data_IF_266111131935
#
_entry.id   IF_266111131935
#
_cell.length_a   1.000
_cell.length_b   1.000
_cell.length_c   1.000
_cell.angle_alpha   90.00
_cell.angle_beta   90.00
_cell.angle_gamma   90.00
#
_symmetry.space_group_name_H-M   'P 1'
#
loop_
_entity.id
_entity.type
_entity.pdbx_description
1 polymer ?
#
# COMPACT_ATOMS: atom_id res chain seq x y z
N UNK A 1 40.25 -6.97 -8.09
CA UNK A 1 38.88 -6.98 -7.52
C UNK A 1 38.06 -6.35 -8.05
N UNK A 2 37.99 -4.73 -8.07
CA UNK A 2 37.32 -4.11 -9.05
C UNK A 2 37.19 -4.39 -10.52
N UNK A 3 38.12 -5.16 -11.30
CA UNK A 3 37.97 -5.72 -12.37
C UNK A 3 36.92 -6.27 -13.09
N UNK A 4 36.47 -7.53 -12.01
CA UNK A 4 35.81 -8.35 -11.84
C UNK A 4 34.08 -7.94 -11.98
N UNK A 5 34.02 -6.87 -10.90
CA UNK A 5 32.34 -6.80 -10.89
C UNK A 5 32.07 -5.86 -11.67
N UNK A 6 33.17 -4.86 -12.35
CA UNK A 6 32.88 -4.19 -13.97
C UNK A 6 32.62 -5.07 -14.87
N UNK A 7 32.65 -6.36 -15.05
CA UNK A 7 32.79 -7.63 -16.00
C UNK A 7 31.13 -8.09 -15.65
N UNK A 8 30.62 -8.12 -14.58
CA UNK A 8 29.78 -8.93 -14.37
C UNK A 8 28.30 -7.69 -14.38
N UNK A 9 28.43 -6.20 -14.29
CA UNK A 9 27.09 -5.29 -14.51
C UNK A 9 26.99 -4.69 -15.75
N UNK A 10 27.88 -5.19 -17.23
CA UNK A 10 27.94 -4.76 -17.98
C UNK A 10 27.21 -6.07 -19.42
N UNK A 11 25.61 -5.79 -19.33
CA UNK A 11 25.45 -7.20 -20.73
C UNK A 11 25.93 -6.74 -21.87
N UNK A 12 25.96 -8.09 -22.08
CA UNK A 12 26.71 -8.18 -23.91
C UNK A 12 26.31 -7.72 -24.55
N UNK A 13 27.18 -7.22 -25.63
CA UNK A 13 26.55 -6.23 -26.57
C UNK A 13 25.96 -6.82 -27.80
N UNK A 14 24.77 -6.15 -28.05
CA UNK A 14 23.49 -6.75 -28.74
C UNK A 14 24.43 -7.28 -30.11
N UNK A 15 24.39 -8.81 -30.80
CA UNK A 15 25.00 -9.22 -31.72
C UNK A 15 26.04 -10.46 -31.27
N UNK A 16 26.26 -10.64 -30.45
CA UNK A 16 26.96 -11.96 -29.64
C UNK A 16 26.41 -13.23 -29.77
N UNK A 17 26.72 -14.50 -29.93
CA UNK A 17 25.95 -15.70 -30.30
C UNK A 17 26.02 -15.95 -29.18
N UNK A 18 24.98 -16.81 -28.42
CA UNK A 18 25.24 -17.07 -26.74
C UNK A 18 25.49 -18.70 -27.28
N UNK A 19 26.86 -19.11 -26.32
CA UNK A 19 26.97 -20.21 -26.48
C UNK A 19 25.87 -21.22 -25.74
N UNK A 20 25.96 -22.58 -26.16
CA UNK A 20 24.61 -23.08 -25.35
C UNK A 20 25.18 -24.07 -24.12
N UNK A 21 25.04 -23.65 -22.83
CA UNK A 21 25.56 -23.66 -21.61
C UNK A 21 24.93 -25.53 -21.59
N UNK A 22 25.65 -26.16 -21.09
CA UNK A 22 25.04 -27.92 -20.78
C UNK A 22 24.30 -27.76 -19.95
N UNK A 23 22.89 -28.62 -20.51
CA UNK A 23 22.07 -29.05 -19.42
C UNK A 23 22.92 -29.80 -18.14
N UNK A 24 22.11 -29.77 -17.27
CA UNK A 24 22.37 -30.49 -15.82
C UNK A 24 21.45 -32.08 -16.03
N UNK A 25 22.31 -33.22 -16.41
CA UNK A 25 21.51 -34.05 -16.37
C UNK A 25 20.75 -34.43 -14.84
N UNK A 26 19.86 -34.58 -14.67
CA UNK A 26 18.70 -34.23 -13.60
C UNK A 26 17.11 -34.11 -13.75
N UNK A 27 16.68 -35.08 -14.13
CA UNK A 27 14.81 -34.80 -14.50
C UNK A 27 14.19 -34.47 -13.64
N UNK A 28 13.11 -33.70 -13.95
CA UNK A 28 12.79 -33.27 -12.91
C UNK A 28 12.12 -34.52 -12.43
N UNK A 29 11.89 -35.11 -11.37
CA UNK A 29 11.30 -35.79 -10.16
C UNK A 29 10.26 -34.91 -9.86
N UNK A 30 8.60 -35.63 -10.55
CA UNK A 30 7.62 -34.81 -10.65
C UNK A 30 7.36 -34.64 -9.37
N UNK A 31 7.29 -33.45 -8.98
CA UNK A 31 6.90 -32.57 -7.41
C UNK A 31 5.30 -32.72 -7.76
N UNK A 32 4.79 -34.00 -7.49
CA UNK A 32 3.89 -33.86 -6.71
C UNK A 32 2.91 -32.66 -6.58
N UNK A 33 1.39 -32.34 -7.15
CA UNK A 33 1.21 -31.28 -6.57
C UNK A 33 0.80 -31.69 -5.59
N UNK A 34 0.91 -30.46 -4.02
CA UNK A 34 0.81 -30.84 -3.00
C UNK A 34 -0.68 -30.92 -2.62
N UNK A 35 -1.24 -31.82 -2.37
CA UNK A 35 -3.10 -31.99 -2.63
C UNK A 35 -3.18 -30.59 -1.81
N UNK A 36 -3.94 -29.71 -2.30
CA UNK A 36 -4.09 -28.15 -1.91
C UNK A 36 -5.16 -28.30 -0.95
N UNK A 37 -5.41 -28.46 0.36
CA UNK A 37 -6.05 -27.96 1.33
C UNK A 37 -6.27 -26.45 0.90
N UNK A 38 -7.42 -26.04 0.28
CA UNK A 38 -7.67 -24.78 -0.05
C UNK A 38 -7.53 -23.71 0.67
N UNK A 39 -7.12 -22.40 0.11
CA UNK A 39 -7.11 -21.55 0.59
C UNK A 39 -8.42 -20.66 1.12
N UNK A 40 -8.75 -20.76 2.52
CA UNK A 40 -9.94 -20.39 2.61
C UNK A 40 -9.98 -19.03 2.98
N UNK A 41 -10.38 -18.01 2.26
CA UNK A 41 -10.56 -16.73 2.31
C UNK A 41 -12.11 -16.42 3.00
N UNK A 42 -12.38 -15.96 4.26
CA UNK A 42 -13.65 -15.49 4.49
C UNK A 42 -13.25 -14.03 4.52
N UNK A 43 -12.36 -13.38 4.66
CA UNK A 43 -12.42 -11.61 4.71
C UNK A 43 -11.82 -11.29 3.52
N UNK A 44 -12.93 -10.11 3.60
CA UNK A 44 -12.01 -9.30 1.95
C UNK A 44 -12.37 -7.61 2.67
N UNK A 45 -11.36 -6.64 2.18
CA UNK A 45 -10.92 -5.20 2.51
C UNK A 45 -11.73 -4.75 0.97
N UNK A 46 -12.05 -3.84 1.12
CA UNK A 46 -12.41 -2.82 -0.22
C UNK A 46 -12.41 -1.64 -0.19
N UNK A 47 -11.99 -0.80 -1.43
CA UNK A 47 -12.45 0.61 -0.78
C UNK A 47 -13.70 1.29 -1.68
N UNK A 48 -13.65 2.54 -0.71
CA UNK A 48 -14.88 2.85 -0.24
C UNK A 48 -14.90 4.65 -0.68
N UNK A 49 -15.52 4.96 -1.19
CA UNK A 49 -15.47 6.46 -1.57
C UNK A 49 -17.34 6.80 -2.53
N UNK A 50 -17.72 8.03 -1.75
CA UNK A 50 -19.41 8.17 -2.13
C UNK A 50 -19.46 8.87 -3.19
N UNK A 51 -18.48 9.19 -3.66
CA UNK A 51 -18.49 9.45 -5.37
C UNK A 51 -17.89 8.12 -6.43
N UNK A 52 -17.91 7.27 -5.90
CA UNK A 52 -16.97 5.95 -6.54
C UNK A 52 -18.18 4.96 -6.74
N UNK A 53 -19.36 4.86 -7.75
CA UNK A 53 -20.75 3.91 -8.02
C UNK A 53 -19.64 1.96 -8.28
N UNK A 54 -18.47 2.35 -8.65
CA UNK A 54 -17.91 0.69 -9.14
C UNK A 54 -18.03 0.05 -8.11
N UNK A 55 -17.09 0.59 -6.78
CA UNK A 55 -17.02 0.02 -5.93
C UNK A 55 -17.86 -0.31 -4.73
N UNK A 56 -19.17 0.75 -5.19
CA UNK A 56 -20.51 0.32 -3.88
C UNK A 56 -21.20 -0.60 -4.79
N UNK A 57 -21.46 -0.81 -6.00
CA UNK A 57 -22.00 -1.85 -7.09
C UNK A 57 -21.52 -3.37 -6.89
N UNK A 58 -19.87 -3.09 -6.59
CA UNK A 58 -19.35 -4.46 -6.28
C UNK A 58 -19.60 -4.87 -4.86
N UNK A 59 -19.34 -4.05 -3.89
CA UNK A 59 -19.96 -4.78 -2.19
C UNK A 59 -20.93 -5.29 -2.11
N UNK A 60 -22.09 -4.57 -3.15
CA UNK A 60 -23.26 -5.22 -3.05
C UNK A 60 -23.66 -6.13 -3.78
N UNK A 61 -22.75 -6.50 -4.68
CA UNK A 61 -22.91 -7.99 -5.33
C UNK A 61 -22.59 -9.03 -4.65
N UNK A 62 -20.83 -8.99 -3.60
CA UNK A 62 -20.52 -9.60 -3.46
C UNK A 62 -20.70 -10.23 -2.33
N UNK A 63 -21.96 -9.26 -1.39
CA UNK A 63 -22.97 -9.53 -0.50
C UNK A 63 -24.26 -10.33 -0.46
N UNK A 64 -24.78 -10.05 -1.58
CA UNK A 64 -25.40 -10.91 -2.21
C UNK A 64 -25.42 -12.37 -2.43
N UNK A 65 -23.59 -12.51 -3.14
CA UNK A 65 -23.73 -13.65 -3.97
C UNK A 65 -23.10 -14.52 -2.72
N UNK A 66 -22.32 -14.30 -1.73
CA UNK A 66 -21.83 -14.47 -0.93
C UNK A 66 -23.00 -15.51 -0.08
N UNK A 67 -24.55 -14.63 0.44
CA UNK A 67 -25.41 -15.19 0.52
C UNK A 67 -25.67 -16.12 0.16
N UNK A 68 -26.25 -15.97 -1.26
CA UNK A 68 -26.59 -17.49 -2.29
C UNK A 68 -25.60 -18.43 -2.05
N UNK A 69 -24.58 -18.81 -1.85
CA UNK A 69 -23.31 -19.36 -2.30
C UNK A 69 -23.75 -20.22 -0.25
N UNK A 70 -24.27 -19.40 0.79
CA UNK A 70 -23.88 -19.85 1.71
C UNK A 70 -22.50 -19.31 2.91
N UNK A 71 -21.85 -18.66 2.02
CA UNK A 71 -20.58 -18.45 2.55
C UNK A 71 -20.49 -17.08 3.77
N UNK A 72 -19.97 -17.41 4.46
CA UNK A 72 -19.64 -16.49 5.81
C UNK A 72 -18.44 -15.55 5.50
N UNK A 73 -19.04 -14.63 4.49
CA UNK A 73 -17.91 -13.53 4.30
C UNK A 73 -18.03 -12.13 5.56
N UNK A 74 -16.53 -11.82 5.53
CA UNK A 74 -16.46 -10.90 6.45
C UNK A 74 -16.29 -9.56 5.08
N UNK A 75 -16.95 -8.81 4.97
CA UNK A 75 -16.64 -7.68 3.73
C UNK A 75 -16.15 -6.13 4.69
N UNK A 76 -15.25 -5.90 5.16
CA UNK A 76 -14.92 -4.87 5.80
C UNK A 76 -14.04 -3.65 4.80
N UNK A 77 -15.23 -2.26 4.96
CA UNK A 77 -14.26 -0.83 4.22
C UNK A 77 -13.08 -0.34 4.74
N UNK A 78 -12.17 -0.62 3.64
CA UNK A 78 -10.92 0.03 4.07
C UNK A 78 -11.02 1.73 3.97
N UNK A 79 -10.05 2.30 4.74
CA UNK A 79 -9.94 3.74 5.06
C UNK A 79 -9.35 4.00 3.60
N UNK A 80 -10.16 4.56 2.59
CA UNK A 80 -9.68 5.40 1.43
C UNK A 80 -9.56 7.07 1.47
N UNK A 81 -8.44 6.98 0.22
CA UNK A 81 -8.27 8.62 0.40
C UNK A 81 -7.89 9.09 -1.09
N UNK A 82 -8.54 8.21 -1.57
CA UNK A 82 -8.96 8.80 -3.52
C UNK A 82 -10.30 9.29 -3.41
N UNK A 83 -9.98 9.89 -4.29
CA UNK A 83 -10.95 10.68 -4.79
C UNK A 83 -12.20 10.47 -5.61
N UNK A 84 -12.23 8.95 -5.79
CA UNK A 84 -13.20 8.05 -6.46
C UNK A 84 -12.98 8.08 -7.62
N UNK A 85 -12.18 8.58 -8.55
CA UNK A 85 -12.42 8.49 -10.29
C UNK A 85 -11.30 7.72 -10.63
N UNK A 86 -11.18 6.27 -9.85
CA UNK A 86 -9.76 5.72 -10.55
C UNK A 86 -10.12 4.47 -11.65
N UNK A 87 -9.68 4.37 -12.30
CA UNK A 87 -9.82 3.47 -13.64
C UNK A 87 -9.22 2.20 -13.73
N UNK A 88 -8.12 1.96 -12.24
CA UNK A 88 -8.37 0.34 -11.91
C UNK A 88 -8.87 -0.44 -10.85
N UNK A 89 -9.78 0.77 -10.12
CA UNK A 89 -10.40 0.28 -9.05
C UNK A 89 -11.60 -0.70 -9.89
N UNK A 90 -12.24 -1.18 -8.53
CA UNK A 90 -12.55 -1.37 -7.99
C UNK A 90 -11.41 -2.37 -7.12
N UNK A 91 -10.85 -2.14 -6.06
CA UNK A 91 -9.74 -2.64 -5.19
C UNK A 91 -10.19 -3.45 -4.33
N UNK A 92 -10.06 -5.01 -4.22
CA UNK A 92 -9.98 -5.94 -2.99
C UNK A 92 -9.12 -6.55 -2.26
N UNK A 93 -8.81 -6.21 -1.19
CA UNK A 93 -7.56 -6.93 -0.55
C UNK A 93 -8.20 -8.74 0.15
N UNK A 94 -7.06 -9.16 0.22
CA UNK A 94 -7.18 -10.49 0.97
C UNK A 94 -6.07 -10.74 1.90
N UNK A 95 -6.20 -9.94 3.31
CA UNK A 95 -5.69 -10.01 4.55
C UNK A 95 -4.66 -11.30 4.52
N UNK A 96 -5.52 -12.02 4.65
CA UNK A 96 -5.02 -13.41 4.88
C UNK A 96 -4.42 -13.95 4.47
N UNK A 97 -3.99 -13.55 3.07
CA UNK A 97 -3.07 -14.04 1.63
C UNK A 97 -1.92 -13.05 1.19
N UNK A 98 -2.09 -11.95 1.61
CA UNK A 98 -1.35 -10.73 1.57
C UNK A 98 -1.24 -10.52 0.27
N UNK A 99 -2.78 -9.96 -0.68
CA UNK A 99 -2.90 -9.97 -1.56
C UNK A 99 -3.89 -9.16 -2.56
N UNK A 100 -4.07 -8.51 -3.11
CA UNK A 100 -5.22 -7.65 -4.07
C UNK A 100 -5.75 -8.01 -5.32
N UNK A 101 -6.77 -8.11 -5.26
CA UNK A 101 -7.34 -8.15 -6.89
C UNK A 101 -7.75 -6.70 -7.10
N UNK A 102 -7.50 -6.45 -8.48
CA UNK A 102 -8.13 -5.34 -9.07
C UNK A 102 -8.73 -5.53 -10.34
N UNK A 103 -9.76 -4.24 -10.20
CA UNK A 103 -11.01 -4.35 -11.35
C UNK A 103 -11.58 -5.31 -11.57
N UNK A 104 -12.18 -6.09 -10.12
CA UNK A 104 -13.13 -6.80 -10.12
C UNK A 104 -14.71 -6.00 -10.74
N UNK A 105 -15.41 -6.26 -11.38
CA UNK A 105 -16.96 -6.16 -12.01
C UNK A 105 -17.90 -6.72 -10.92
N UNK A 106 -18.99 -6.46 -10.87
CA UNK A 106 -20.01 -6.80 -10.03
C UNK A 106 -20.43 -7.90 -10.51
N UNK A 107 -20.41 -8.17 -12.05
CA UNK A 107 -20.86 -9.74 -12.66
C UNK A 107 -19.87 -10.51 -12.13
N UNK A 108 -18.90 -10.49 -12.16
CA UNK A 108 -17.50 -11.83 -11.85
C UNK A 108 -17.21 -11.69 -10.24
N UNK A 109 -17.98 -11.02 -9.31
CA UNK A 109 -18.27 -11.31 -8.20
C UNK A 109 -18.55 -12.97 -7.55
N UNK A 110 -19.51 -13.31 -8.27
CA UNK A 110 -19.96 -14.92 -7.82
C UNK A 110 -18.92 -15.94 -8.23
N UNK A 111 -18.30 -15.63 -9.32
CA UNK A 111 -17.19 -16.66 -10.12
C UNK A 111 -16.25 -16.13 -8.80
N UNK A 112 -15.78 -15.25 -8.59
CA UNK A 112 -14.61 -14.82 -7.87
C UNK A 112 -14.50 -15.38 -6.05
N UNK A 113 -15.68 -15.20 -5.75
CA UNK A 113 -16.10 -16.38 -4.48
C UNK A 113 -15.70 -17.77 -4.06
N UNK A 114 -16.42 -18.14 -5.62
CA UNK A 114 -16.42 -19.34 -5.36
C UNK A 114 -14.98 -19.90 -6.31
N UNK A 115 -14.11 -19.33 -6.56
CA UNK A 115 -12.78 -19.60 -6.54
C UNK A 115 -12.28 -19.27 -5.89
N UNK A 116 -12.05 -18.50 -5.05
CA UNK A 116 -11.42 -18.12 -4.44
C UNK A 116 -11.47 -18.32 -2.43
N UNK A 117 -12.93 -18.39 -2.21
CA UNK A 117 -13.54 -18.67 -1.02
C UNK A 117 -13.93 -20.17 -1.13
N UNK A 118 -14.20 -20.51 -2.04
CA UNK A 118 -15.08 -21.94 -2.05
C UNK A 118 -13.57 -22.79 -2.26
N UNK A 119 -13.29 -23.02 -3.31
CA UNK A 119 -12.21 -23.38 -3.88
C UNK A 119 -11.10 -23.44 -3.92
N UNK A 120 -10.66 -22.30 -3.18
CA UNK A 120 -9.09 -22.09 -2.69
C UNK A 120 -8.55 -21.64 -3.95
N UNK A 121 -8.82 -21.40 -5.17
CA UNK A 121 -8.02 -20.80 -6.15
C UNK A 121 -8.14 -19.55 -6.33
N UNK A 122 -6.73 -19.09 -6.61
CA UNK A 122 -6.85 -17.72 -6.97
C UNK A 122 -7.17 -17.27 -8.23
N UNK A 123 -7.82 -16.18 -8.76
CA UNK A 123 -8.06 -16.02 -9.91
C UNK A 123 -6.98 -14.86 -10.18
N UNK A 124 -5.70 -15.10 -10.66
CA UNK A 124 -4.65 -14.66 -11.26
C UNK A 124 -4.80 -13.72 -12.09
N UNK A 125 -6.06 -13.49 -13.20
CA UNK A 125 -6.46 -11.94 -14.13
C UNK A 125 -6.70 -10.91 -13.71
N UNK A 126 -6.95 -11.12 -12.13
CA UNK A 126 -7.46 -10.34 -11.31
C UNK A 126 -6.77 -9.62 -10.07
N UNK A 127 -5.12 -10.91 -10.06
CA UNK A 127 -4.34 -10.43 -8.89
C UNK A 127 -3.72 -9.49 -9.31
N UNK A 128 -3.63 -7.72 -8.41
CA UNK A 128 -2.97 -6.82 -8.59
C UNK A 128 -1.76 -7.01 -8.15
N UNK A 129 -0.33 -7.87 -8.88
CA UNK A 129 1.26 -7.85 -8.49
C UNK A 129 1.86 -6.70 -9.06
N UNK A 130 1.79 -5.76 -9.11
CA UNK A 130 2.46 -4.59 -9.38
C UNK A 130 3.55 -4.10 -7.74
N UNK A 131 4.76 -4.67 -7.63
CA UNK A 131 5.89 -4.09 -6.47
C UNK A 131 6.52 -3.16 -6.29
N UNK A 132 5.79 -2.65 -7.36
CA UNK A 132 5.69 -0.89 -7.76
C UNK A 132 4.82 -0.04 -6.77
N UNK A 133 3.53 -1.13 -6.90
CA UNK A 133 2.28 -0.38 -6.32
C UNK A 133 1.99 -0.76 -5.24
N UNK A 134 2.21 -2.34 -5.16
CA UNK A 134 1.05 -3.34 -3.83
C UNK A 134 2.42 -3.77 -3.63
N UNK A 135 2.63 -3.21 -2.55
CA UNK A 135 3.60 -4.05 -1.12
C UNK A 135 3.19 -4.92 -0.69
N UNK A 136 1.66 -4.76 0.03
CA UNK A 136 1.25 -5.15 1.41
C UNK A 136 -0.54 -5.28 0.95
N UNK A 137 -1.21 -6.48 1.34
CA UNK A 137 -2.33 -6.43 1.26
C UNK A 137 -4.00 -4.87 2.11
N UNK A 138 -3.15 -4.91 2.70
CA UNK A 138 -3.48 -3.87 3.89
C UNK A 138 -3.38 -2.63 3.29
N UNK A 139 -2.47 -2.17 2.45
CA UNK A 139 -2.39 -0.81 1.91
C UNK A 139 -2.33 -1.05 0.70
N UNK A 140 -3.38 -0.61 0.02
CA UNK A 140 -3.00 -0.01 -1.51
C UNK A 140 -2.41 1.76 -1.93
N UNK A 141 -0.87 1.67 -2.64
CA UNK A 141 -0.21 2.59 -2.82
C UNK A 141 -0.25 2.59 -4.08
N UNK A 142 -0.31 3.99 -4.68
CA UNK A 142 -0.72 4.22 -6.14
C UNK A 142 0.97 5.03 -6.19
N UNK A 143 1.91 3.97 -6.32
CA UNK A 143 3.21 4.66 -6.70
C UNK A 143 3.28 6.01 -7.35
N UNK A 144 3.27 5.70 -8.81
CA UNK A 144 3.46 6.90 -10.28
C UNK A 144 3.01 7.96 -9.69
N UNK A 145 1.65 8.01 -8.70
CA UNK A 145 0.77 9.55 -8.16
C UNK A 145 1.64 9.67 -6.79
N UNK A 146 1.94 8.56 -6.43
CA UNK A 146 1.95 9.05 -4.47
C UNK A 146 0.83 9.05 -4.02
N UNK A 147 -0.25 8.44 -4.48
CA UNK A 147 -1.66 8.34 -3.99
C UNK A 147 -2.13 6.95 -3.24
N UNK A 148 -2.00 7.37 -1.73
CA UNK A 148 -2.54 6.40 -0.60
C UNK A 148 -3.94 5.79 -1.28
N UNK A 149 -4.50 5.41 -1.69
CA UNK A 149 -5.82 4.78 -2.45
C UNK A 149 -6.35 4.32 -0.98
N UNK A 150 -6.06 3.17 -0.46
CA UNK A 150 -6.78 2.17 0.86
C UNK A 150 -6.20 1.43 1.51
N UNK A 151 -6.43 2.27 2.51
CA UNK A 151 -5.96 1.13 3.31
C UNK A 151 -6.73 0.30 4.91
N UNK A 152 -6.64 -1.12 5.12
CA UNK A 152 -7.39 -1.93 5.96
C UNK A 152 -7.39 -0.95 6.92
N UNK A 153 -8.74 -0.87 7.45
CA UNK A 153 -8.96 -0.45 9.21
C UNK A 153 -8.30 -0.97 10.38
N UNK A 154 -8.24 -0.50 11.16
CA UNK A 154 -7.18 -1.04 12.32
C UNK A 154 -5.45 -0.52 12.28
N UNK A 155 -5.11 0.03 11.11
CA UNK A 155 -3.90 0.39 10.84
C UNK A 155 -3.92 1.75 11.06
N UNK A 156 -2.85 2.22 11.77
CA UNK A 156 -2.42 3.45 12.31
C UNK A 156 -1.66 4.26 10.82
N UNK A 157 -2.90 5.11 10.22
CA UNK A 157 -2.61 6.01 9.09
C UNK A 157 -1.08 7.02 9.49
N UNK A 158 -1.51 7.83 10.38
CA UNK A 158 -0.10 8.94 11.37
C UNK A 158 1.18 8.05 11.06
N UNK A 159 0.80 6.79 11.67
CA UNK A 159 2.54 5.59 11.48
C UNK A 159 2.85 5.31 10.21
N UNK A 160 1.95 4.74 9.06
CA UNK A 160 2.09 4.78 8.04
C UNK A 160 3.19 6.02 7.39
N UNK A 161 2.03 6.96 6.83
CA UNK A 161 2.69 8.68 6.40
C UNK A 161 4.04 8.93 7.56
N UNK A 162 4.10 8.27 8.40
CA UNK A 162 5.66 8.62 9.28
C UNK A 162 6.46 7.56 8.68
N UNK A 163 6.61 6.83 8.31
CA UNK A 163 7.04 5.56 7.76
C UNK A 163 7.46 6.60 6.27
N UNK A 164 6.71 6.66 5.77
CA UNK A 164 6.97 6.87 3.92
C UNK A 164 7.58 7.96 4.24
N UNK A 165 7.74 9.23 5.38
CA UNK A 165 8.25 10.23 5.31
C UNK A 165 9.94 10.06 6.35
N UNK A 166 10.00 8.54 6.79
CA UNK A 166 11.31 8.74 7.24
C UNK A 166 12.26 8.07 5.81
N UNK A 167 11.49 7.14 4.74
CA UNK A 167 12.37 6.56 3.76
C UNK A 167 12.54 8.00 2.95
N UNK A 168 11.45 8.21 2.79
CA UNK A 168 11.84 9.62 2.08
C UNK A 168 12.96 10.63 2.52
N UNK A 169 13.01 10.70 3.81
CA UNK A 169 14.30 11.48 4.21
C UNK A 169 15.45 10.75 4.07
N UNK A 170 15.41 9.51 4.02
CA UNK A 170 16.88 8.80 3.82
C UNK A 170 16.94 8.70 2.27
N UNK A 171 16.06 8.77 1.18
CA UNK A 171 16.11 8.83 -0.07
C UNK A 171 16.41 10.66 -0.79
N UNK A 172 16.46 11.31 0.27
CA UNK A 172 16.25 12.81 -0.30
C UNK A 172 17.33 13.59 -0.60
N UNK A 173 17.83 13.57 -2.49
CA UNK A 173 19.20 14.04 -2.44
C UNK A 173 19.69 15.40 -2.02
N UNK A 174 18.88 15.81 -1.23
CA UNK A 174 18.96 17.21 -0.56
C UNK A 174 19.59 18.62 -1.46
N UNK A 175 19.52 18.79 -2.66
CA UNK A 175 20.12 19.66 -3.63
C UNK A 175 19.48 20.59 -3.60
N UNK A 176 17.81 21.21 -3.24
CA UNK A 176 17.26 22.03 -3.02
C UNK A 176 16.59 21.96 -1.38
N UNK A 177 16.65 23.67 -0.93
CA UNK A 177 16.58 23.91 0.17
C UNK A 177 15.43 23.48 0.78
N UNK A 178 13.96 23.32 0.22
CA UNK A 178 13.10 22.71 0.51
C UNK A 178 12.78 21.40 0.39
N UNK A 179 13.84 20.56 0.04
CA UNK A 179 13.70 18.91 0.19
C UNK A 179 14.98 18.94 1.50
N UNK A 180 15.73 19.82 1.29
CA UNK A 180 17.14 19.61 2.57
C UNK A 180 16.48 19.58 4.12
N UNK A 181 15.84 20.44 4.35
CA UNK A 181 15.06 21.11 5.21
C UNK A 181 13.80 20.57 5.53
N UNK A 182 12.50 20.47 4.79
CA UNK A 182 11.30 20.49 4.87
C UNK A 182 10.80 18.95 5.15
N UNK A 183 11.96 17.67 4.42
CA UNK A 183 11.58 16.40 3.94
C UNK A 183 11.62 16.31 5.67
N UNK A 184 12.78 16.37 6.65
CA UNK A 184 12.91 16.06 7.74
C UNK A 184 12.10 17.10 8.99
N UNK A 185 11.88 17.96 8.51
CA UNK A 185 11.06 18.98 9.35
C UNK A 185 9.77 18.28 9.33
N UNK A 186 8.78 18.13 8.20
CA UNK A 186 7.90 16.83 7.98
C UNK A 186 7.85 15.73 8.72
N UNK A 187 8.75 14.97 8.78
CA UNK A 187 9.27 13.76 8.88
C UNK A 187 9.42 13.68 10.94
N UNK A 188 9.85 14.89 11.42
CA UNK A 188 9.92 15.45 13.31
C UNK A 188 8.54 15.63 13.50
N UNK A 189 8.05 16.46 12.77
CA UNK A 189 6.44 16.89 13.11
C UNK A 189 5.53 15.60 13.19
N UNK A 190 5.54 14.79 12.11
CA UNK A 190 4.90 13.42 12.32
C UNK A 190 4.93 12.68 13.25
N UNK A 191 6.52 12.51 13.50
CA UNK A 191 7.14 11.94 14.72
C UNK A 191 5.73 12.11 16.16
N UNK A 192 6.52 13.76 16.59
CA UNK A 192 5.86 14.35 16.78
C UNK A 192 4.58 14.60 17.32
N UNK A 193 3.33 13.71 16.47
CA UNK A 193 1.98 13.89 16.27
C UNK A 193 1.79 12.24 16.71
N UNK A 194 2.36 11.77 16.42
CA UNK A 194 2.12 9.98 16.55
C UNK A 194 2.60 9.66 17.61
N UNK A 195 3.48 10.70 18.56
CA UNK A 195 4.04 10.40 20.12
C UNK A 195 2.95 11.33 21.01
N UNK A 196 1.43 11.86 20.34
CA UNK A 196 0.72 12.85 20.70
C UNK A 196 1.77 14.66 21.67
N UNK A 197 2.51 14.61 20.29
CA UNK A 197 2.77 16.06 20.92
C UNK A 197 2.67 16.81 20.13
N UNK A 198 2.20 18.43 20.26
CA UNK A 198 2.76 20.00 19.29
C UNK A 198 1.55 20.39 19.12
N UNK A 199 0.43 19.52 19.38
CA UNK A 199 -1.01 20.58 19.54
C UNK A 199 -1.56 20.98 18.01
N UNK A 200 -2.46 21.90 18.12
CA UNK A 200 -2.95 22.41 16.78
C UNK A 200 -1.89 23.08 15.79
N UNK A 201 -1.15 24.21 16.89
CA UNK A 201 0.09 24.34 16.34
C UNK A 201 0.85 23.17 15.52
N UNK A 202 1.29 22.45 16.09
CA UNK A 202 2.02 21.56 15.72
C UNK A 202 1.25 20.74 13.99
N UNK A 203 0.11 20.44 14.16
CA UNK A 203 -0.55 20.09 12.81
C UNK A 203 -0.71 21.07 11.77
N UNK A 204 -0.79 22.29 12.31
CA UNK A 204 -0.64 23.83 11.45
C UNK A 204 0.56 23.97 10.47
N UNK A 205 1.75 23.55 11.52
CA UNK A 205 3.02 23.63 11.04
C UNK A 205 3.21 22.78 10.14
N UNK A 206 2.36 21.42 10.27
CA UNK A 206 2.70 20.20 9.21
C UNK A 206 1.87 20.57 7.96
N UNK A 207 1.26 21.16 8.07
CA UNK A 207 -0.12 21.60 6.77
C UNK A 207 1.15 22.62 5.60
N UNK A 208 1.40 23.70 6.69
CA UNK A 208 2.21 24.74 5.58
C UNK A 208 3.56 24.10 5.85
N UNK A 209 4.59 23.27 6.51
CA UNK A 209 6.06 22.15 5.51
C UNK A 209 5.43 21.69 4.31
N UNK A 210 4.26 20.66 4.60
CA UNK A 210 3.96 19.62 3.63
C UNK A 210 3.54 20.76 2.13
N UNK A 211 2.72 21.65 2.19
CA UNK A 211 2.58 22.79 1.20
C UNK A 211 3.59 23.18 0.55
N UNK A 212 4.99 24.34 1.39
CA UNK A 212 5.95 24.31 1.06
C UNK A 212 6.58 23.46 -0.06
N UNK A 213 6.74 22.17 0.68
CA UNK A 213 7.58 21.12 -0.30
C UNK A 213 6.89 20.59 -1.48
N UNK A 214 5.86 20.86 -1.58
CA UNK A 214 5.36 20.49 -2.38
C UNK A 214 5.38 20.95 -4.03
N UNK A 215 5.55 22.19 -3.19
CA UNK A 215 5.35 24.00 -4.13
C UNK A 215 6.72 24.42 -4.79
N UNK A 216 7.77 24.05 -3.92
CA UNK A 216 9.38 24.77 -3.86
C UNK A 216 10.11 24.31 -4.43
N UNK A 217 10.16 22.82 -4.87
CA UNK A 217 11.26 21.53 -5.20
C UNK A 217 11.98 22.25 -6.60
N UNK A 218 12.88 21.69 -6.48
CA UNK A 218 13.78 21.85 -8.09
C UNK A 218 12.82 20.47 -8.89
N UNK A 219 12.80 19.34 -8.24
CA UNK A 219 12.38 18.27 -9.35
C UNK A 219 11.29 17.87 -8.50
N UNK A 220 10.21 17.07 -9.25
CA UNK A 220 9.55 16.07 -8.69
C UNK A 220 9.26 15.31 -7.81
N UNK A 221 10.48 15.63 -7.12
CA UNK A 221 10.36 14.54 -5.69
C UNK A 221 9.61 15.03 -4.40
N UNK A 222 9.59 16.19 -4.27
CA UNK A 222 8.96 17.01 -3.24
C UNK A 222 7.26 17.25 -3.34
N UNK A 223 6.88 17.31 -4.58
CA UNK A 223 5.47 17.04 -4.56
C UNK A 223 4.89 16.11 -4.83
N UNK A 224 5.46 14.63 -5.48
CA UNK A 224 5.46 13.44 -4.93
C UNK A 224 5.25 12.85 -3.57
N UNK A 225 5.91 12.78 -2.98
CA UNK A 225 6.15 12.66 -1.59
C UNK A 225 4.88 13.00 -0.31
N UNK A 226 4.86 14.25 -1.06
CA UNK A 226 4.16 15.16 -0.24
C UNK A 226 2.82 14.50 -0.48
N UNK A 227 2.45 14.20 -1.75
CA UNK A 227 0.68 13.67 -2.00
C UNK A 227 0.04 12.69 -1.21
N UNK A 228 0.79 11.59 -0.81
CA UNK A 228 -0.51 10.49 -0.20
C UNK A 228 -0.51 11.94 1.43
N UNK A 229 0.35 12.79 1.90
CA UNK A 229 -0.22 13.51 3.20
C UNK A 229 -0.85 14.59 3.10
N UNK A 230 -1.24 14.75 1.91
CA UNK A 230 -1.28 16.00 1.53
C UNK A 230 -2.95 15.37 1.72
N UNK A 231 -3.52 14.28 0.77
CA UNK A 231 -4.32 13.54 0.61
C UNK A 231 -5.09 12.92 2.58
N UNK A 232 -3.90 12.34 2.98
CA UNK A 232 -4.08 12.21 4.32
C UNK A 232 -4.88 13.49 5.17
N UNK A 233 -3.92 14.78 5.39
CA UNK A 233 -4.84 15.79 5.64
C UNK A 233 -5.68 16.62 5.33
N UNK A 234 -6.10 16.10 3.53
CA UNK A 234 -7.52 16.97 3.31
C UNK A 234 -8.45 15.70 4.03
N UNK A 235 -8.30 14.80 3.64
CA UNK A 235 -9.82 13.37 4.11
C UNK A 235 -10.06 12.75 5.37
N UNK A 236 -8.93 12.87 6.02
CA UNK A 236 -8.42 12.22 7.47
C UNK A 236 -8.07 13.15 8.14
N UNK A 237 -8.15 14.53 7.99
CA UNK A 237 -7.56 15.56 9.61
C UNK A 237 -8.41 15.00 10.70
N UNK A 238 -9.10 14.40 11.33
CA UNK A 238 -9.61 13.92 12.44
C UNK A 238 -8.97 12.93 13.23
N UNK A 239 -8.21 12.13 12.58
CA UNK A 239 -7.19 11.11 12.78
C UNK A 239 -6.07 11.55 13.24
N UNK A 240 -5.44 12.58 12.64
CA UNK A 240 -4.22 13.33 13.13
C UNK A 240 -4.82 14.15 14.37
N UNK A 241 -5.88 14.33 14.26
CA UNK A 241 -6.65 15.60 15.36
C UNK A 241 -6.66 14.38 17.19
N UNK A 242 -7.44 13.36 16.59
CA UNK A 242 -6.91 12.20 17.73
C UNK A 242 -6.00 12.20 18.52
N UNK A 243 -4.92 11.40 17.67
CA UNK A 243 -3.11 11.36 18.04
C UNK A 243 -2.64 12.62 18.78
N UNK A 244 -3.52 13.58 18.55
CA UNK A 244 -3.17 15.10 19.80
C UNK A 244 -3.77 14.91 20.78
N UNK A 245 -5.12 14.47 20.50
CA UNK A 245 -6.44 14.43 22.45
C UNK A 245 -6.21 13.25 22.61
N UNK A 246 -5.56 12.04 22.28
CA UNK A 246 -5.70 10.84 22.77
C UNK A 246 -4.30 10.53 23.41
N UNK A 247 -3.29 11.60 23.17
CA UNK A 247 -1.41 11.41 23.29
C UNK A 247 -1.20 10.52 22.72
N UNK A 248 -1.54 10.08 21.36
CA UNK A 248 -0.69 8.87 20.84
C UNK A 248 -2.10 7.54 19.86
N UNK A 249 -1.62 6.40 19.43
CA UNK A 249 -2.57 5.64 18.80
C UNK A 249 -4.08 5.22 19.65
N UNK A 250 -4.72 5.12 18.96
CA UNK A 250 -6.44 4.69 19.30
C UNK A 250 -6.03 3.34 20.25
N UNK A 251 -6.51 2.65 21.61
CA UNK A 251 -6.94 1.37 21.61
C UNK A 251 -6.76 0.58 20.34
N UNK A 252 -6.04 -0.53 20.16
CA UNK A 252 -6.13 -1.54 18.66
C UNK A 252 -5.90 -1.12 17.77
N UNK A 253 -5.16 -0.14 17.24
CA UNK A 253 -4.48 0.67 16.16
C UNK A 253 -2.71 -0.41 16.03
N UNK A 254 -2.74 -0.79 15.15
CA UNK A 254 -1.68 -1.54 14.53
C UNK A 254 -0.98 -0.65 13.56
N UNK A 255 0.56 -0.31 13.68
CA UNK A 255 1.52 -0.23 12.81
C UNK A 255 1.87 -1.03 11.51
N UNK A 256 1.68 -1.09 10.53
CA UNK A 256 1.87 -1.85 9.58
C UNK A 256 3.57 -2.05 9.29
N UNK A 257 4.45 -1.05 9.65
CA UNK A 257 5.50 -1.13 9.80
C UNK A 257 6.15 -0.80 11.55
N UNK A 258 7.56 -1.80 11.96
CA UNK A 258 7.52 -1.79 13.02
C UNK A 258 8.64 -0.30 12.63
N UNK A 259 8.33 0.31 14.15
CA UNK A 259 8.71 1.50 14.43
C UNK A 259 10.70 1.12 14.12
N UNK A 260 11.03 2.10 13.41
CA UNK A 260 13.00 1.55 13.22
C UNK A 260 13.33 0.75 13.88
N UNK A 261 14.55 -0.26 13.60
CA UNK A 261 14.84 -1.05 14.65
C UNK A 261 15.15 -0.44 15.86
N UNK A 262 14.81 -0.34 17.22
CA UNK A 262 15.27 0.43 18.01
C UNK A 262 13.77 0.86 19.11
N UNK A 263 12.58 0.80 18.34
CA UNK A 263 11.29 1.29 18.97
C UNK A 263 10.82 0.14 18.52
N UNK A 264 10.80 -1.22 19.82
CA UNK A 264 9.62 -2.10 20.09
C UNK A 264 8.64 -1.36 21.13
N UNK A 265 7.65 -1.50 20.64
CA UNK A 265 5.96 -1.15 21.01
C UNK A 265 6.26 -1.64 22.42
N UNK A 266 6.60 -0.82 23.43
CA UNK A 266 6.09 -0.52 24.85
C UNK A 266 4.01 0.04 25.52
#
# INVERSE_FOLDING_TARGET
>A
MWRRIANDLNPPRPGQPRQPGAAPAGGPGGVAAPQAAGLKVSRYTFCQHGQCPKSAALAANLRREAARQGLALELAPALTLCQGACQDGPFLGLPQLDLFYAGVTPSEAGALLAETSLAGRLVFRRLYLDPTVVTDSRVIFERHQGTLVAMEAGYCLVGLVTYLFEFNAAESCGKCYPCRLGVHLIHRLLRGILAGQGGEAGLERLVQATRALAQAGYCQFGERITEPLRLALGMARPVFQRHLDQGGCAAGERHLWPASPGESAQ
#
